data_IF_995096888208
#
_entry.id   IF_995096888208
#
_cell.length_a   1.000
_cell.length_b   1.000
_cell.length_c   1.000
_cell.angle_alpha   90.00
_cell.angle_beta   90.00
_cell.angle_gamma   90.00
#
_symmetry.space_group_name_H-M   'P 1'
#
loop_
_entity.id
_entity.type
_entity.pdbx_description
1 polymer ?
#
# COMPACT_ATOMS: atom_id res chain seq x y z
N UNK A 1 -34.11 -29.66 -0.41
CA UNK A 1 -33.50 -29.17 -1.68
C UNK A 1 -32.21 -28.81 -1.01
N UNK A 2 -31.05 -29.36 -1.96
CA UNK A 2 -29.86 -28.54 -1.42
C UNK A 2 -29.73 -26.81 -1.70
N UNK A 3 -29.40 -26.34 -0.84
CA UNK A 3 -29.07 -24.88 -0.90
C UNK A 3 -28.07 -24.37 -1.03
N UNK A 4 -27.89 -23.06 -2.36
CA UNK A 4 -26.45 -22.32 -3.33
C UNK A 4 -26.27 -21.13 -2.05
N UNK A 5 -25.41 -21.33 -0.99
CA UNK A 5 -25.38 -19.99 -0.75
C UNK A 5 -24.10 -19.57 -0.87
N UNK A 6 -24.84 -17.84 -1.34
CA UNK A 6 -24.12 -17.22 -2.15
C UNK A 6 -23.36 -16.16 -1.42
N UNK A 7 -22.08 -15.73 -1.45
CA UNK A 7 -21.36 -15.04 -0.87
C UNK A 7 -22.05 -13.66 -1.28
N UNK A 8 -22.94 -13.41 0.21
CA UNK A 8 -23.64 -11.80 0.18
C UNK A 8 -22.95 -10.99 0.29
N UNK A 9 -23.70 -9.59 -0.54
CA UNK A 9 -23.27 -7.62 -0.50
C UNK A 9 -22.66 -7.92 0.93
N UNK A 10 -21.55 -7.47 1.24
CA UNK A 10 -21.14 -7.20 2.99
C UNK A 10 -21.35 -5.70 3.26
N UNK A 11 -21.92 -5.05 2.15
CA UNK A 11 -22.47 -3.36 2.48
C UNK A 11 -21.19 -2.85 1.88
N UNK A 12 -21.36 -1.42 1.74
CA UNK A 12 -20.72 -0.46 1.26
C UNK A 12 -20.26 -0.34 -0.48
N UNK A 13 -20.60 -0.96 -1.21
CA UNK A 13 -19.95 -1.72 -2.44
C UNK A 13 -18.69 -2.44 -2.63
N UNK A 14 -18.80 -3.67 -2.15
CA UNK A 14 -17.83 -4.48 -1.75
C UNK A 14 -18.01 -5.38 -3.45
N UNK A 15 -17.49 -5.89 -4.46
CA UNK A 15 -17.90 -6.40 -5.20
C UNK A 15 -16.80 -8.14 -5.57
N UNK A 16 -15.71 -7.73 -4.27
CA UNK A 16 -15.14 -9.17 -4.16
C UNK A 16 -14.75 -9.07 -3.31
N UNK A 17 -13.87 -10.96 -2.41
CA UNK A 17 -13.50 -10.67 -1.56
C UNK A 17 -12.71 -11.85 -1.69
N UNK A 18 -11.52 -11.77 -1.02
CA UNK A 18 -10.62 -13.34 -0.73
C UNK A 18 -11.00 -13.67 0.59
N UNK A 19 -11.17 -15.81 0.16
CA UNK A 19 -11.41 -16.02 1.67
C UNK A 19 -10.47 -16.18 2.57
N UNK A 20 -9.95 -16.08 3.69
CA UNK A 20 -9.06 -15.91 4.41
C UNK A 20 -8.89 -17.26 5.24
N UNK A 21 -9.86 -17.84 5.99
CA UNK A 21 -10.13 -19.23 6.40
C UNK A 21 -11.23 -19.91 6.61
N UNK A 22 -11.26 -20.69 6.45
CA UNK A 22 -13.14 -21.63 6.87
C UNK A 22 -13.13 -22.04 8.19
N UNK A 23 -13.83 -21.54 8.95
CA UNK A 23 -14.43 -22.49 10.25
C UNK A 23 -15.47 -23.56 10.36
N UNK A 24 -15.50 -24.15 8.81
CA UNK A 24 -15.59 -25.63 8.87
C UNK A 24 -15.37 -26.29 7.92
N UNK A 25 -15.70 -27.64 7.59
CA UNK A 25 -15.05 -28.08 6.64
C UNK A 25 -16.75 -28.73 6.08
N UNK A 26 -16.47 -29.43 5.02
CA UNK A 26 -17.47 -29.97 4.11
C UNK A 26 -17.95 -31.41 4.95
N UNK A 27 -19.05 -32.07 5.06
CA UNK A 27 -19.56 -32.80 6.00
C UNK A 27 -19.93 -32.72 7.46
N UNK A 28 -19.48 -30.90 7.58
CA UNK A 28 -19.73 -30.39 9.19
C UNK A 28 -21.24 -29.77 9.16
N UNK A 29 -21.67 -30.19 10.40
CA UNK A 29 -23.04 -29.72 10.66
C UNK A 29 -23.14 -28.51 11.22
N UNK A 30 -23.87 -27.30 10.82
CA UNK A 30 -23.98 -26.30 10.98
C UNK A 30 -25.18 -25.28 11.47
N UNK A 31 -25.52 -24.65 12.48
CA UNK A 31 -26.52 -24.05 12.81
C UNK A 31 -26.48 -22.85 11.68
N UNK A 32 -28.19 -21.90 11.91
CA UNK A 32 -27.97 -20.44 11.80
C UNK A 32 -27.23 -19.61 12.37
N UNK A 33 -26.79 -18.75 11.70
CA UNK A 33 -26.07 -17.63 12.35
C UNK A 33 -24.65 -17.93 12.61
N UNK A 34 -24.02 -19.19 12.24
CA UNK A 34 -22.86 -19.72 12.85
C UNK A 34 -21.58 -19.21 11.87
N UNK A 35 -20.51 -19.10 11.83
CA UNK A 35 -19.92 -18.35 11.33
C UNK A 35 -19.05 -19.49 10.41
N UNK A 36 -19.34 -19.37 9.21
CA UNK A 36 -18.28 -20.54 8.02
C UNK A 36 -17.48 -20.09 7.21
N UNK A 37 -16.67 -18.86 7.21
CA UNK A 37 -15.51 -18.45 6.72
C UNK A 37 -15.35 -16.94 7.28
N UNK A 38 -14.14 -16.94 7.05
CA UNK A 38 -13.49 -15.24 6.88
C UNK A 38 -13.11 -15.01 5.79
N UNK A 39 -13.19 -13.70 5.35
CA UNK A 39 -13.41 -13.39 4.05
C UNK A 39 -12.99 -11.72 4.58
N UNK A 40 -11.40 -12.00 3.55
CA UNK A 40 -10.62 -10.10 3.49
C UNK A 40 -11.45 -9.40 2.31
N UNK A 41 -12.05 -8.42 2.56
CA UNK A 41 -12.58 -7.19 1.38
C UNK A 41 -11.81 -5.92 1.22
N UNK A 42 -11.29 -5.17 0.77
CA UNK A 42 -10.89 -3.78 0.61
C UNK A 42 -10.72 -3.42 1.54
N UNK A 43 -11.58 -3.49 2.86
CA UNK A 43 -11.73 -2.35 3.27
C UNK A 43 -11.52 -2.89 5.37
N UNK A 44 -12.15 -4.87 5.41
CA UNK A 44 -11.63 -5.34 6.45
C UNK A 44 -12.05 -6.46 6.28
N UNK A 45 -11.50 -7.70 7.37
CA UNK A 45 -12.23 -9.11 7.29
C UNK A 45 -13.22 -9.01 8.15
N UNK A 46 -14.33 -9.52 7.47
CA UNK A 46 -15.73 -9.58 7.75
C UNK A 46 -16.11 -11.18 7.73
N UNK A 47 -16.75 -11.56 8.90
CA UNK A 47 -17.36 -12.89 8.81
C UNK A 47 -18.62 -13.58 8.28
N UNK A 48 -18.62 -14.28 7.56
CA UNK A 48 -19.62 -15.01 6.62
C UNK A 48 -20.48 -16.02 7.36
N UNK A 49 -21.90 -15.25 8.30
CA UNK A 49 -22.49 -16.70 9.07
C UNK A 49 -23.19 -17.76 7.34
N UNK A 50 -23.25 -18.24 8.82
CA UNK A 50 -24.57 -19.49 7.86
C UNK A 50 -25.90 -18.79 8.02
N UNK A 51 -26.94 -18.73 6.52
CA UNK A 51 -27.94 -18.45 6.41
C UNK A 51 -29.30 -19.08 7.02
N UNK A 52 -28.71 -20.65 7.33
CA UNK A 52 -29.88 -21.52 7.85
C UNK A 52 -28.94 -22.59 8.49
N UNK A 53 -29.31 -23.61 9.41
CA UNK A 53 -29.20 -24.73 9.53
C UNK A 53 -28.77 -25.91 8.87
N UNK A 54 -28.03 -27.03 8.22
CA UNK A 54 -28.13 -28.13 7.35
C UNK A 54 -26.59 -28.51 7.77
N UNK A 55 -25.39 -29.42 6.81
CA UNK A 55 -24.94 -29.84 6.38
C UNK A 55 -23.95 -29.09 5.34
N UNK A 56 -23.21 -29.27 5.24
CA UNK A 56 -21.91 -28.61 4.65
C UNK A 56 -21.69 -29.38 3.50
N UNK A 57 -22.57 -29.58 2.25
CA UNK A 57 -22.31 -30.52 1.23
C UNK A 57 -21.15 -30.37 0.15
N UNK A 58 -20.78 -29.09 0.20
CA UNK A 58 -19.58 -28.63 -0.79
C UNK A 58 -19.66 -27.12 -0.63
N UNK A 59 -17.85 -27.50 -0.17
CA UNK A 59 -17.13 -25.85 -0.37
C UNK A 59 -16.49 -25.37 -1.66
N UNK A 60 -17.13 -24.55 -2.24
CA UNK A 60 -16.77 -23.91 -3.83
C UNK A 60 -15.28 -23.24 -3.90
N UNK A 61 -15.05 -22.95 -2.60
CA UNK A 61 -13.59 -22.54 -3.06
C UNK A 61 -12.86 -22.66 -1.55
N UNK A 62 -11.62 -21.94 -1.85
CA UNK A 62 -9.89 -22.78 -1.12
C UNK A 62 -9.93 -21.24 -0.57
N UNK A 63 -9.37 -21.62 0.80
CA UNK A 63 -8.04 -20.66 1.59
C UNK A 63 -7.71 -20.01 0.35
N UNK A 64 -7.92 -18.71 0.41
CA UNK A 64 -6.93 -17.66 -0.54
C UNK A 64 -7.67 -17.44 -1.98
N UNK A 65 -8.83 -17.96 -2.46
CA UNK A 65 -9.51 -18.06 -3.46
C UNK A 65 -10.28 -16.26 -3.44
N UNK A 66 -10.36 -15.30 -4.41
CA UNK A 66 -11.14 -14.31 -4.37
C UNK A 66 -12.25 -14.91 -4.84
N UNK A 67 -13.95 -14.43 -4.61
CA UNK A 67 -14.79 -14.61 -4.46
C UNK A 67 -15.71 -13.57 -4.94
N UNK A 68 -16.05 -13.54 -6.01
CA UNK A 68 -17.39 -12.23 -6.36
C UNK A 68 -18.91 -12.57 -5.50
N UNK A 69 -19.07 -11.17 -4.96
CA UNK A 69 -20.47 -11.10 -4.86
C UNK A 69 -21.73 -12.22 -5.66
N UNK A 70 -22.45 -12.67 -5.19
CA UNK A 70 -23.38 -13.50 -6.05
C UNK A 70 -22.93 -14.71 -6.40
N UNK A 71 -21.55 -15.21 -6.08
CA UNK A 71 -20.66 -16.26 -6.67
C UNK A 71 -21.62 -17.77 -5.35
N UNK A 72 -21.12 -18.85 -5.96
CA UNK A 72 -21.72 -19.51 -4.78
C UNK A 72 -20.62 -20.14 -4.07
N UNK A 73 -20.49 -19.63 -2.88
CA UNK A 73 -19.60 -20.12 -1.56
C UNK A 73 -19.98 -21.22 -1.20
N UNK A 74 -21.02 -21.83 -0.63
CA UNK A 74 -21.21 -23.12 -0.25
C UNK A 74 -22.14 -23.91 -0.67
N UNK A 75 -22.39 -24.76 -0.21
CA UNK A 75 -23.78 -25.39 -0.74
C UNK A 75 -24.43 -26.99 1.04
N UNK A 76 -25.57 -26.13 1.56
CA UNK A 76 -25.89 -26.12 2.72
C UNK A 76 -26.75 -27.31 2.07
N UNK A 77 -27.14 -28.81 3.10
CA UNK A 77 -28.49 -29.46 2.66
C UNK A 77 -28.32 -30.38 4.01
N UNK A 78 -29.37 -31.73 3.32
CA UNK A 78 -29.14 -32.68 4.18
C UNK A 78 -28.04 -33.81 4.10
N UNK A 79 -28.11 -34.66 4.80
CA UNK A 79 -26.44 -35.80 4.84
C UNK A 79 -27.39 -36.97 3.22
N UNK A 80 -26.55 -36.17 2.59
CA UNK A 80 -26.99 -37.52 1.01
C UNK A 80 -28.16 -37.35 -0.52
N UNK A 81 -28.21 -35.85 0.11
CA UNK A 81 -28.85 -35.19 -1.08
C UNK A 81 -27.51 -34.75 -2.21
N UNK A 82 -28.03 -35.37 -3.41
CA UNK A 82 -27.29 -35.18 -4.54
C UNK A 82 -27.12 -33.63 -4.64
N UNK A 83 -26.10 -33.42 -5.39
CA UNK A 83 -26.13 -31.54 -6.00
C UNK A 83 -25.85 -31.85 -7.34
N UNK A 84 -27.14 -31.09 -7.61
CA UNK A 84 -27.52 -31.22 -9.01
C UNK A 84 -26.24 -30.60 -9.56
N UNK A 85 -25.83 -30.98 -10.76
CA UNK A 85 -24.89 -30.67 -11.70
C UNK A 85 -25.61 -29.94 -12.57
N UNK A 86 -25.93 -28.80 -12.44
CA UNK A 86 -27.08 -27.46 -13.62
C UNK A 86 -26.24 -26.35 -13.33
N UNK A 87 -25.64 -26.05 -14.66
CA UNK A 87 -25.28 -24.53 -14.94
C UNK A 87 -23.44 -24.65 -14.51
N UNK A 88 -22.71 -24.95 -15.12
CA UNK A 88 -21.44 -23.35 -15.64
C UNK A 88 -21.67 -23.09 -16.99
N UNK A 89 -22.46 -22.38 -17.02
CA UNK A 89 -22.62 -21.78 -18.84
C UNK A 89 -22.06 -20.17 -18.10
N UNK A 90 -21.20 -20.14 -18.93
CA UNK A 90 -20.76 -18.98 -19.30
C UNK A 90 -21.71 -18.20 -19.93
N UNK A 91 -22.05 -17.27 -19.89
CA UNK A 91 -22.55 -16.42 -20.59
C UNK A 91 -21.72 -15.02 -21.00
N UNK A 92 -21.05 -15.88 -22.78
CA UNK A 92 -20.28 -14.73 -23.46
C UNK A 92 -20.98 -13.69 -23.47
N UNK A 93 -20.83 -12.35 -22.64
CA UNK A 93 -20.94 -11.36 -23.52
C UNK A 93 -20.22 -11.22 -25.23
N UNK A 94 -21.22 -10.59 -26.01
CA UNK A 94 -20.47 -10.42 -27.25
C UNK A 94 -19.92 -9.23 -26.86
N UNK A 95 -18.36 -9.16 -27.81
CA UNK A 95 -17.49 -7.66 -27.93
C UNK A 95 -18.77 -7.15 -29.03
N UNK A 96 -18.66 -5.65 -29.04
CA UNK A 96 -18.92 -4.94 -29.97
C UNK A 96 -17.84 -4.83 -30.95
N UNK A 97 -17.99 -5.09 -32.21
CA UNK A 97 -17.04 -5.10 -33.75
C UNK A 97 -17.40 -3.74 -34.03
N UNK A 98 -16.75 -2.95 -33.59
CA UNK A 98 -16.25 -1.18 -34.55
C UNK A 98 -14.88 -1.78 -35.23
N UNK A 99 -14.70 -1.39 -36.79
CA UNK A 99 -13.97 -2.27 -37.74
C UNK A 99 -12.74 -1.24 -37.85
N UNK A 100 -11.39 -1.90 -37.84
CA UNK A 100 -11.03 -1.72 -39.18
C UNK A 100 -9.40 -2.51 -38.92
N UNK A 101 -9.31 -3.24 -40.58
CA UNK A 101 -8.19 -3.73 -41.19
C UNK A 101 -7.13 -4.68 -39.99
N UNK A 102 -6.95 -5.92 -40.68
CA UNK A 102 -5.82 -6.78 -41.40
C UNK A 102 -4.88 -7.67 -40.64
N UNK A 103 -5.22 -8.43 -40.11
CA UNK A 103 -4.18 -9.34 -39.53
C UNK A 103 -4.85 -10.82 -40.04
N UNK A 104 -3.48 -11.50 -40.45
CA UNK A 104 -3.54 -12.68 -40.86
C UNK A 104 -4.26 -14.06 -40.30
N UNK A 105 -4.32 -15.12 -40.33
CA UNK A 105 -5.08 -16.01 -39.67
C UNK A 105 -3.93 -16.90 -39.78
N UNK A 106 -3.36 -17.69 -37.97
CA UNK A 106 -2.28 -18.63 -37.83
C UNK A 106 -3.40 -19.72 -37.62
N UNK A 107 -2.67 -21.01 -38.31
CA UNK A 107 -3.06 -22.23 -38.31
C UNK A 107 -3.49 -22.67 -36.65
N UNK A 108 -4.38 -23.69 -36.48
CA UNK A 108 -4.30 -24.37 -35.15
C UNK A 108 -3.08 -25.39 -35.07
N UNK A 109 -2.01 -25.54 -34.33
CA UNK A 109 -1.57 -26.66 -33.80
C UNK A 109 -2.45 -28.00 -33.26
N UNK A 110 -1.74 -28.82 -33.49
CA UNK A 110 -2.07 -30.63 -32.92
C UNK A 110 -1.72 -31.00 -31.74
N UNK A 111 -2.62 -31.15 -31.06
CA UNK A 111 -2.49 -31.82 -29.93
C UNK A 111 -2.21 -33.02 -29.97
N UNK A 112 -0.82 -33.53 -29.70
CA UNK A 112 0.16 -34.34 -29.19
C UNK A 112 -0.34 -34.86 -27.74
N UNK A 113 -1.17 -35.71 -27.61
CA UNK A 113 -1.33 -37.03 -26.49
C UNK A 113 -0.13 -38.12 -26.65
N UNK A 114 0.43 -37.71 -25.56
CA UNK A 114 1.16 -39.01 -24.53
C UNK A 114 0.27 -39.19 -23.30
N UNK A 115 0.12 -40.40 -24.08
CA UNK A 115 -0.35 -41.06 -22.20
C UNK A 115 0.71 -41.53 -21.99
N UNK A 116 1.43 -41.63 -20.59
CA UNK A 116 1.72 -42.34 -19.88
C UNK A 116 1.56 -42.57 -18.35
N UNK A 117 1.10 -43.59 -18.05
CA UNK A 117 1.09 -44.29 -17.17
C UNK A 117 1.09 -44.03 -15.47
N UNK A 118 -0.04 -43.86 -14.80
CA UNK A 118 0.14 -43.76 -13.40
C UNK A 118 1.26 -45.24 -12.72
N UNK A 119 2.00 -44.30 -11.84
CA UNK A 119 2.30 -45.25 -10.98
C UNK A 119 1.88 -45.03 -9.33
N UNK A 120 1.15 -45.41 -8.91
CA UNK A 120 1.34 -45.66 -7.13
C UNK A 120 2.53 -45.25 -6.66
N UNK A 121 3.09 -43.87 -5.58
CA UNK A 121 3.55 -44.30 -4.56
C UNK A 121 3.28 -43.51 -3.62
N UNK A 122 2.14 -43.80 -2.80
CA UNK A 122 2.28 -42.64 -1.23
C UNK A 122 3.37 -43.37 -0.83
N UNK A 123 4.88 -42.74 -0.48
CA UNK A 123 5.94 -42.78 0.62
C UNK A 123 5.94 -41.18 1.08
N UNK A 124 5.01 -41.29 2.34
CA UNK A 124 5.49 -40.10 3.33
C UNK A 124 6.61 -39.88 3.27
N UNK A 125 7.20 -38.91 2.73
CA UNK A 125 8.57 -38.12 3.03
C UNK A 125 8.83 -38.08 4.45
N UNK A 126 9.22 -39.08 4.76
CA UNK A 126 10.11 -39.15 6.52
C UNK A 126 11.09 -37.54 6.80
N UNK A 127 10.36 -36.52 7.36
CA UNK A 127 11.11 -35.28 7.78
C UNK A 127 11.91 -35.73 8.77
N UNK A 128 13.30 -35.89 8.33
CA UNK A 128 14.83 -35.46 8.90
C UNK A 128 14.59 -34.37 9.91
N UNK A 129 14.74 -34.67 10.81
CA UNK A 129 14.83 -32.84 11.94
C UNK A 129 15.44 -33.67 13.04
N UNK A 130 16.27 -32.80 13.29
CA UNK A 130 16.92 -32.82 15.00
C UNK A 130 15.90 -32.94 16.09
N UNK A 131 16.28 -33.31 17.23
CA UNK A 131 15.04 -33.50 18.25
C UNK A 131 14.98 -32.35 18.53
N UNK A 132 15.81 -31.19 18.68
CA UNK A 132 15.88 -29.96 19.06
C UNK A 132 15.02 -29.14 18.26
N UNK A 133 15.54 -28.97 16.84
CA UNK A 133 14.58 -28.47 16.11
C UNK A 133 13.16 -28.74 16.15
N UNK A 134 12.75 -30.32 16.21
CA UNK A 134 11.49 -30.44 16.39
C UNK A 134 10.77 -29.66 17.77
N UNK A 135 11.47 -30.00 19.11
CA UNK A 135 10.71 -28.94 20.13
C UNK A 135 10.78 -27.51 19.57
N UNK A 136 11.71 -26.53 19.11
CA UNK A 136 11.77 -25.57 18.75
C UNK A 136 10.11 -24.83 17.26
N UNK A 137 10.38 -25.68 16.84
CA UNK A 137 9.62 -25.82 15.43
C UNK A 137 8.03 -25.59 16.14
N UNK A 138 7.73 -26.71 17.37
CA UNK A 138 6.71 -26.64 18.38
C UNK A 138 6.55 -25.51 19.25
N UNK A 139 7.40 -24.83 19.67
CA UNK A 139 6.72 -23.85 20.67
C UNK A 139 6.95 -22.78 19.67
N UNK A 140 7.35 -22.35 18.50
CA UNK A 140 7.36 -20.98 17.27
C UNK A 140 6.20 -21.11 16.26
N UNK A 141 5.41 -22.75 16.61
CA UNK A 141 3.78 -22.95 15.45
C UNK A 141 4.57 -22.98 14.08
N UNK A 142 6.17 -23.55 13.72
CA UNK A 142 6.20 -23.43 12.40
C UNK A 142 6.56 -25.25 12.14
N UNK A 143 5.56 -25.31 10.66
CA UNK A 143 5.95 -26.70 10.13
C UNK A 143 6.55 -26.95 9.47
N UNK A 144 7.61 -28.24 9.99
CA UNK A 144 8.74 -28.40 9.39
C UNK A 144 8.44 -29.02 8.05
N UNK A 145 7.07 -29.39 7.33
CA UNK A 145 7.03 -29.70 6.35
C UNK A 145 7.50 -28.69 4.98
N UNK A 146 7.56 -27.22 5.96
CA UNK A 146 7.84 -26.31 4.51
C UNK A 146 9.43 -25.80 4.86
N UNK A 147 10.40 -26.44 5.64
CA UNK A 147 11.51 -26.27 6.19
C UNK A 147 12.38 -27.04 5.15
N UNK A 148 13.37 -26.67 4.22
CA UNK A 148 14.68 -27.01 3.80
C UNK A 148 15.76 -27.43 4.55
N UNK A 149 16.24 -28.82 5.27
CA UNK A 149 17.10 -28.78 6.17
C UNK A 149 18.68 -28.55 5.72
N UNK A 150 19.41 -27.54 6.38
CA UNK A 150 21.25 -27.25 5.88
C UNK A 150 21.84 -28.24 6.76
N UNK A 151 21.40 -29.26 7.50
CA UNK A 151 21.88 -29.90 7.94
C UNK A 151 22.30 -31.63 7.24
N UNK A 152 23.62 -32.28 7.68
CA UNK A 152 24.08 -33.24 7.30
C UNK A 152 22.77 -34.67 6.74
N UNK A 153 22.72 -34.66 5.59
CA UNK A 153 21.91 -35.59 4.88
C UNK A 153 20.59 -35.07 4.75
N UNK A 154 20.29 -34.00 5.00
CA UNK A 154 18.86 -32.69 4.80
C UNK A 154 18.38 -32.44 5.84
N UNK A 155 19.05 -32.81 7.14
CA UNK A 155 18.43 -33.02 8.21
C UNK A 155 18.06 -30.74 8.43
N UNK A 156 16.95 -30.69 9.18
CA UNK A 156 16.56 -29.83 9.50
C UNK A 156 17.03 -29.81 11.01
N UNK A 157 17.65 -28.56 10.85
CA UNK A 157 18.46 -27.73 12.08
C UNK A 157 17.63 -26.63 12.49
N UNK A 158 18.31 -26.55 14.23
CA UNK A 158 17.45 -25.18 14.58
C UNK A 158 17.33 -24.07 14.35
N UNK A 159 18.82 -23.69 13.52
CA UNK A 159 18.87 -22.40 12.70
C UNK A 159 17.76 -22.63 11.81
N UNK A 160 17.79 -23.49 10.64
CA UNK A 160 16.53 -23.69 9.61
C UNK A 160 14.95 -23.36 10.23
N UNK A 161 14.70 -23.62 11.47
CA UNK A 161 13.54 -23.38 12.33
C UNK A 161 13.98 -21.88 12.69
N UNK A 162 14.49 -21.52 13.31
CA UNK A 162 14.76 -20.10 13.53
C UNK A 162 14.72 -19.29 12.52
N UNK A 163 15.33 -19.58 11.64
CA UNK A 163 15.15 -18.90 9.64
C UNK A 163 13.55 -18.73 9.62
N UNK A 164 13.10 -19.56 9.57
CA UNK A 164 11.72 -20.15 9.10
C UNK A 164 10.94 -19.39 9.82
N UNK A 165 10.80 -19.02 10.99
CA UNK A 165 10.02 -18.56 12.46
C UNK A 165 10.46 -16.93 12.06
N UNK A 166 11.75 -15.96 11.52
CA UNK A 166 11.90 -15.29 11.45
C UNK A 166 11.95 -14.96 9.56
N UNK A 167 11.50 -15.38 8.74
CA UNK A 167 10.68 -14.97 7.67
C UNK A 167 9.03 -15.37 7.91
N UNK A 168 8.96 -14.00 7.17
CA UNK A 168 7.74 -13.69 6.44
C UNK A 168 7.96 -14.36 5.34
N UNK A 169 6.18 -15.18 4.89
CA UNK A 169 6.36 -16.24 3.96
C UNK A 169 6.33 -14.70 2.57
N UNK A 170 7.83 -15.22 2.19
CA UNK A 170 7.98 -14.77 0.70
C UNK A 170 7.00 -15.06 -0.21
N UNK A 171 6.33 -13.79 -0.62
CA UNK A 171 5.66 -14.13 -1.81
C UNK A 171 6.05 -15.01 -2.81
N UNK A 172 5.50 -16.54 -2.58
CA UNK A 172 5.88 -17.58 -4.21
C UNK A 172 6.50 -17.11 -5.30
N UNK A 173 7.58 -16.79 -5.43
CA UNK A 173 8.02 -16.40 -6.49
C UNK A 173 8.17 -17.44 -8.07
N UNK A 174 7.18 -17.94 -8.49
CA UNK A 174 7.29 -18.65 -9.65
C UNK A 174 8.10 -18.54 -11.09
N UNK A 175 9.63 -18.90 -10.98
CA UNK A 175 10.28 -18.67 -11.58
C UNK A 175 9.54 -19.51 -13.08
N UNK A 176 9.60 -18.29 -14.01
CA UNK A 176 9.01 -19.16 -15.64
C UNK A 176 9.75 -18.56 -16.60
N UNK A 177 9.62 -19.49 -17.19
CA UNK A 177 10.60 -19.12 -19.20
C UNK A 177 9.85 -18.24 -19.78
N UNK A 178 10.02 -17.12 -20.40
CA UNK A 178 9.66 -16.80 -21.19
C UNK A 178 10.40 -16.56 -22.90
N UNK A 179 9.53 -16.36 -23.76
CA UNK A 179 10.33 -16.11 -25.02
C UNK A 179 11.85 -15.84 -25.02
N UNK A 180 12.53 -14.86 -24.08
CA UNK A 180 13.63 -14.13 -23.76
C UNK A 180 14.48 -14.55 -22.28
N UNK A 181 13.84 -15.48 -21.62
CA UNK A 181 14.77 -16.46 -20.34
C UNK A 181 13.75 -16.59 -19.28
N UNK A 182 14.47 -16.30 -18.35
CA UNK A 182 13.78 -16.76 -16.67
C UNK A 182 13.15 -15.46 -16.46
N UNK A 183 11.57 -15.49 -15.95
CA UNK A 183 11.45 -14.71 -15.21
C UNK A 183 10.87 -15.02 -13.66
N UNK A 184 10.74 -14.29 -12.78
CA UNK A 184 10.09 -13.99 -11.80
C UNK A 184 9.36 -13.18 -11.89
N UNK A 185 7.73 -14.06 -11.40
CA UNK A 185 6.55 -13.57 -11.48
C UNK A 185 6.03 -13.19 -9.57
N UNK A 186 5.95 -12.00 -9.21
CA UNK A 186 5.64 -11.33 -8.04
C UNK A 186 4.43 -10.97 -8.21
N UNK A 187 3.45 -11.54 -7.06
CA UNK A 187 2.09 -11.15 -7.17
C UNK A 187 2.44 -9.59 -6.40
N UNK A 188 1.26 -8.21 -7.02
CA UNK A 188 0.86 -7.58 -6.16
C UNK A 188 0.07 -7.51 -5.16
N UNK A 189 0.50 -7.83 -3.76
CA UNK A 189 -0.05 -8.32 -2.54
C UNK A 189 0.07 -7.10 -1.54
N UNK A 190 -1.08 -6.77 -0.57
CA UNK A 190 -1.19 -6.31 0.85
C UNK A 190 -0.31 -4.67 0.35
N UNK A 191 -0.09 -3.63 1.14
CA UNK A 191 0.33 -2.19 0.70
C UNK A 191 0.75 -2.23 -0.92
N UNK A 192 1.54 -2.85 -1.51
CA UNK A 192 1.67 -3.01 -3.20
C UNK A 192 0.61 -2.80 -3.83
N UNK A 193 0.10 -3.82 -3.53
CA UNK A 193 -1.66 -4.29 -4.28
C UNK A 193 -2.45 -2.46 -4.21
N UNK A 194 -2.36 -1.83 -2.52
CA UNK A 194 -3.21 -0.72 -2.50
C UNK A 194 -2.70 0.21 -3.38
N UNK A 195 -0.92 0.82 -3.16
CA UNK A 195 -0.01 1.55 -3.91
C UNK A 195 -0.96 1.53 -5.02
N UNK A 196 -0.65 0.76 -5.72
CA UNK A 196 -0.95 0.43 -7.44
C UNK A 196 -2.01 1.13 -7.94
N UNK A 197 -3.53 0.18 -7.07
CA UNK A 197 -4.71 0.86 -7.00
C UNK A 197 -4.65 2.34 -7.31
N UNK A 198 -4.25 2.99 -5.93
CA UNK A 198 -4.37 4.69 -5.66
C UNK A 198 -3.19 5.48 -6.17
N UNK A 199 -2.11 4.75 -7.32
CA UNK A 199 -1.00 5.63 -8.11
C UNK A 199 -1.97 5.45 -9.14
N UNK A 200 -2.66 4.58 -10.40
CA UNK A 200 -3.66 4.84 -10.97
C UNK A 200 -4.69 5.38 -10.80
N UNK A 201 -5.10 5.70 -9.94
CA UNK A 201 -6.49 6.25 -9.82
C UNK A 201 -6.24 7.77 -9.57
N UNK A 202 -4.88 8.15 -9.14
CA UNK A 202 -4.26 9.85 -9.08
C UNK A 202 -3.85 10.20 -10.34
N UNK A 203 -3.30 9.38 -11.41
CA UNK A 203 -2.91 9.57 -12.84
C UNK A 203 -3.64 9.61 -13.63
N UNK A 204 -5.11 8.97 -13.59
CA UNK A 204 -6.26 8.83 -14.44
C UNK A 204 -7.60 9.78 -14.31
N UNK A 205 -7.74 10.44 -12.74
CA UNK A 205 -8.54 11.35 -11.87
C UNK A 205 -7.92 12.85 -12.35
N UNK A 206 -6.40 12.95 -12.27
CA UNK A 206 -5.95 14.68 -12.06
C UNK A 206 -4.75 14.64 -13.32
N UNK A 207 -5.45 16.06 -13.90
CA UNK A 207 -4.16 16.64 -15.11
C UNK A 207 -2.62 17.02 -14.32
N UNK A 208 -1.90 16.01 -13.99
CA UNK A 208 -0.86 16.26 -13.05
C UNK A 208 0.32 17.26 -13.95
N UNK A 209 0.83 18.32 -13.28
CA UNK A 209 1.91 19.02 -13.55
C UNK A 209 2.83 19.32 -12.47
N UNK A 210 4.19 19.48 -12.91
CA UNK A 210 5.09 19.78 -11.76
C UNK A 210 6.11 20.64 -12.17
N UNK A 211 5.99 21.71 -10.98
CA UNK A 211 7.10 22.67 -10.94
C UNK A 211 8.28 22.37 -10.04
N UNK A 212 9.61 22.43 -10.29
CA UNK A 212 10.51 22.32 -10.22
C UNK A 212 11.10 23.70 -9.86
N UNK A 213 11.70 24.18 -8.47
CA UNK A 213 12.35 25.03 -8.11
C UNK A 213 13.63 24.92 -6.99
N UNK A 214 14.58 25.32 -6.33
CA UNK A 214 15.33 25.57 -5.06
C UNK A 214 14.92 26.81 -4.53
N UNK A 215 15.63 26.07 -3.30
CA UNK A 215 15.09 27.50 -1.98
C UNK A 215 16.90 27.09 -1.13
N UNK A 216 17.36 28.69 -1.09
CA UNK A 216 18.68 28.77 -0.07
C UNK A 216 18.13 28.63 1.44
N UNK A 217 17.96 27.04 1.75
CA UNK A 217 18.29 27.02 3.27
C UNK A 217 19.46 26.92 4.11
N UNK A 218 20.33 27.94 3.67
CA UNK A 218 21.46 28.24 4.94
C UNK A 218 20.87 28.64 5.94
N UNK A 219 20.60 30.08 6.10
CA UNK A 219 19.80 30.68 7.28
C UNK A 219 18.81 29.61 8.20
N UNK A 220 18.02 28.80 7.27
CA UNK A 220 17.51 28.08 8.06
C UNK A 220 17.90 26.71 8.37
N UNK A 221 19.20 26.52 8.17
CA UNK A 221 20.19 25.65 8.53
C UNK A 221 20.68 25.42 9.88
N UNK A 222 21.27 27.17 9.75
CA UNK A 222 21.10 27.70 11.57
C UNK A 222 20.45 27.57 12.08
N UNK A 223 19.21 28.57 11.70
CA UNK A 223 18.28 28.23 13.03
C UNK A 223 17.85 26.98 13.49
N UNK A 224 17.98 25.79 12.72
CA UNK A 224 17.78 24.45 13.08
C UNK A 224 18.97 24.27 13.77
N UNK A 225 19.89 24.38 13.96
CA UNK A 225 21.41 24.14 14.36
C UNK A 225 20.77 24.68 15.81
N UNK A 226 20.41 25.79 16.01
CA UNK A 226 19.79 26.68 17.54
C UNK A 226 19.16 25.69 17.97
N UNK A 227 18.18 25.30 17.50
CA UNK A 227 16.33 24.96 17.99
C UNK A 227 16.62 23.59 17.91
N UNK A 228 17.87 23.26 17.32
CA UNK A 228 18.05 21.28 17.74
C UNK A 228 18.33 21.39 18.93
N UNK A 229 19.44 21.96 19.36
CA UNK A 229 20.14 22.16 20.86
C UNK A 229 19.13 22.30 21.95
N UNK A 230 17.88 22.71 21.51
CA UNK A 230 16.57 23.59 22.34
C UNK A 230 15.73 22.62 22.52
N UNK A 231 15.81 21.88 21.31
CA UNK A 231 14.57 20.54 21.28
C UNK A 231 15.16 19.51 21.99
N UNK A 232 16.23 19.03 21.81
CA UNK A 232 17.21 17.93 22.56
C UNK A 232 17.17 17.88 23.88
N UNK A 233 17.11 19.07 24.64
CA UNK A 233 17.10 19.31 25.84
C UNK A 233 15.46 18.91 26.64
N UNK A 234 14.46 18.92 25.78
CA UNK A 234 13.00 18.86 25.98
C UNK A 234 12.77 17.31 25.24
N UNK A 235 13.79 16.09 25.21
CA UNK A 235 13.36 15.06 24.53
C UNK A 235 13.09 15.14 23.14
N UNK A 236 13.22 16.44 22.26
CA UNK A 236 12.59 16.17 21.27
C UNK A 236 13.35 15.99 19.84
N UNK A 237 13.24 14.99 19.20
CA UNK A 237 14.37 14.99 17.57
C UNK A 237 13.45 15.75 16.80
N UNK A 238 14.24 17.36 16.00
CA UNK A 238 13.84 18.03 15.39
C UNK A 238 14.56 17.81 13.69
N UNK A 239 14.36 17.44 13.05
CA UNK A 239 14.60 17.58 11.43
C UNK A 239 14.08 18.93 11.02
N UNK A 240 14.43 19.26 9.55
CA UNK A 240 14.26 20.26 8.46
C UNK A 240 12.52 20.08 8.66
N UNK A 241 12.04 18.78 8.47
CA UNK A 241 10.65 18.57 8.06
C UNK A 241 9.43 19.50 8.63
N UNK A 242 9.53 19.58 10.29
CA UNK A 242 8.92 20.49 10.94
C UNK A 242 8.53 21.78 10.05
N UNK A 243 9.56 22.37 9.86
CA UNK A 243 10.04 23.77 9.53
C UNK A 243 9.29 23.84 7.96
N UNK A 244 9.46 22.84 7.31
CA UNK A 244 8.85 22.51 6.10
C UNK A 244 7.63 22.65 6.29
N UNK A 245 6.92 22.07 7.02
CA UNK A 245 5.72 22.01 7.21
C UNK A 245 5.43 23.08 7.42
N UNK A 246 5.59 24.05 8.73
CA UNK A 246 5.09 25.17 8.81
C UNK A 246 5.30 26.13 8.14
N UNK A 247 5.98 26.34 6.74
CA UNK A 247 6.30 27.02 6.02
C UNK A 247 4.98 26.75 4.94
N UNK A 248 4.87 25.73 4.79
CA UNK A 248 4.00 25.02 3.98
C UNK A 248 2.32 25.25 4.35
N UNK A 249 2.02 25.39 5.44
CA UNK A 249 1.01 25.21 6.26
C UNK A 249 0.77 26.86 5.99
N UNK A 250 1.82 28.25 5.95
CA UNK A 250 1.78 29.54 6.03
C UNK A 250 1.22 30.26 4.31
N UNK A 251 1.96 29.34 3.49
CA UNK A 251 1.78 29.14 2.07
C UNK A 251 0.10 28.75 2.00
N UNK A 252 -0.36 27.40 2.22
CA UNK A 252 -1.45 27.29 2.29
C UNK A 252 -2.97 28.46 2.27
N UNK A 253 -2.15 28.58 3.69
CA UNK A 253 -3.20 30.03 4.00
C UNK A 253 -3.54 31.65 3.30
N UNK A 254 -2.92 31.65 2.11
CA UNK A 254 -2.62 32.62 1.10
C UNK A 254 -3.21 31.93 0.16
N UNK A 255 -3.09 30.77 0.01
CA UNK A 255 -3.47 29.48 -1.42
C UNK A 255 -4.44 29.08 -1.31
N UNK A 256 -5.29 29.24 -1.14
CA UNK A 256 -6.60 28.73 -0.61
C UNK A 256 -6.80 26.63 -1.43
N UNK A 257 -6.77 26.91 -3.24
CA UNK A 257 -7.22 26.68 -4.08
C UNK A 257 -6.35 24.99 -3.81
N UNK A 258 -4.97 25.31 -3.32
CA UNK A 258 -3.80 24.53 -3.05
C UNK A 258 -3.89 23.27 -1.96
N UNK A 259 -5.03 23.70 -1.31
CA UNK A 259 -5.78 22.77 0.23
C UNK A 259 -7.32 22.53 -0.66
N UNK A 260 -7.29 21.12 -1.46
CA UNK A 260 -8.52 21.01 -2.19
C UNK A 260 -8.70 19.77 -2.74
N UNK A 261 -9.97 19.67 -3.10
CA UNK A 261 -10.04 18.36 -3.57
C UNK A 261 -11.47 18.63 -5.13
N UNK A 262 -11.47 17.64 -5.99
CA UNK A 262 -12.28 18.08 -6.80
C UNK A 262 -13.43 16.61 -6.73
N UNK A 263 -14.31 16.95 -7.06
CA UNK A 263 -15.77 16.56 -6.91
C UNK A 263 -16.87 16.54 -7.54
N UNK A 264 -16.81 15.65 -8.86
CA UNK A 264 -17.57 15.41 -9.70
C UNK A 264 -17.61 16.97 -10.78
N UNK A 265 -17.97 18.02 -10.84
CA UNK A 265 -17.81 19.20 -11.22
C UNK A 265 -17.09 20.69 -10.36
N UNK A 266 -17.35 20.35 -9.06
CA UNK A 266 -16.62 21.11 -8.10
C UNK A 266 -15.54 20.65 -7.69
N UNK A 267 -15.06 22.41 -7.46
CA UNK A 267 -13.42 21.83 -6.10
C UNK A 267 -13.87 22.94 -4.98
N UNK A 268 -13.97 21.31 -4.05
CA UNK A 268 -13.57 21.81 -2.30
C UNK A 268 -12.43 22.20 -2.04
N UNK A 269 -12.71 23.80 -1.30
CA UNK A 269 -11.63 24.42 -0.82
C UNK A 269 -11.85 23.69 0.68
N UNK A 270 -10.60 23.05 0.98
CA UNK A 270 -10.58 23.14 2.85
C UNK A 270 -9.86 23.96 3.39
N UNK A 271 -10.80 24.22 4.35
CA UNK A 271 -10.77 25.01 5.63
C UNK A 271 -9.68 24.69 6.54
N UNK A 272 -9.43 23.35 6.75
CA UNK A 272 -8.52 22.95 7.74
C UNK A 272 -7.01 22.28 7.04
N UNK A 273 -6.05 22.09 8.09
CA UNK A 273 -4.56 22.06 7.55
C UNK A 273 -4.50 20.79 8.15
N UNK A 274 -4.57 19.95 7.14
CA UNK A 274 -4.40 18.32 7.65
C UNK A 274 -3.19 17.69 6.73
N UNK A 275 -1.79 17.48 7.08
CA UNK A 275 -1.07 17.81 6.26
C UNK A 275 -0.29 16.23 6.28
N UNK A 276 -0.39 15.13 5.44
CA UNK A 276 -0.09 13.95 5.00
C UNK A 276 1.92 14.29 4.85
N UNK A 277 2.55 13.38 5.35
CA UNK A 277 3.59 13.38 5.53
C UNK A 277 4.30 11.90 4.95
N UNK A 278 4.57 11.44 4.02
CA UNK A 278 5.27 10.40 3.38
C UNK A 278 6.51 9.36 4.26
N UNK A 279 6.05 8.48 4.37
CA UNK A 279 7.45 7.54 5.15
C UNK A 279 7.57 6.36 4.51
N UNK A 280 8.87 6.32 4.40
CA UNK A 280 9.48 4.98 3.46
C UNK A 280 9.25 3.77 4.32
N UNK A 281 9.08 2.55 3.89
CA UNK A 281 8.75 1.43 4.83
C UNK A 281 9.41 0.32 3.57
N UNK A 282 9.65 -1.08 4.53
CA UNK A 282 10.27 -1.80 3.62
C UNK A 282 9.49 -3.04 2.98
N UNK A 283 8.00 -2.54 3.18
CA UNK A 283 6.47 -2.96 2.59
C UNK A 283 6.05 -1.96 1.66
N UNK A 284 6.75 -0.76 1.82
CA UNK A 284 6.03 0.33 0.75
C UNK A 284 5.86 1.80 1.79
N UNK A 285 5.45 2.49 0.60
CA UNK A 285 5.61 4.23 1.52
C UNK A 285 3.86 3.98 1.73
N UNK A 286 3.89 5.02 3.17
CA UNK A 286 2.76 4.89 4.03
C UNK A 286 2.76 6.64 4.27
N UNK A 287 1.36 6.84 4.18
CA UNK A 287 1.27 8.59 4.18
C UNK A 287 0.56 8.63 5.85
N UNK A 288 0.99 8.85 6.94
CA UNK A 288 0.02 9.34 7.94
C UNK A 288 0.14 11.04 7.79
N UNK A 289 -0.85 11.38 8.83
CA UNK A 289 -1.57 12.73 8.79
C UNK A 289 -1.50 13.40 9.91
N UNK A 290 -0.87 14.86 9.98
CA UNK A 290 -0.98 15.54 10.99
C UNK A 290 -2.05 16.48 10.98
N UNK A 291 -2.75 16.10 11.63
CA UNK A 291 -4.35 17.04 12.13
C UNK A 291 -4.05 17.80 12.48
N UNK A 292 -5.05 19.20 12.05
CA UNK A 292 -5.10 19.96 12.96
C UNK A 292 -3.54 20.71 12.88
N UNK A 293 -2.38 20.45 11.72
CA UNK A 293 -1.58 20.85 11.90
C UNK A 293 -0.65 22.59 12.10
N UNK A 294 -1.49 23.10 11.70
CA UNK A 294 -1.64 24.56 11.65
C UNK A 294 -1.90 25.04 13.33
N UNK A 295 -2.86 24.42 14.12
CA UNK A 295 -2.68 24.73 15.38
C UNK A 295 -1.24 24.36 16.49
N UNK A 296 -0.30 23.56 16.20
CA UNK A 296 0.62 22.89 16.63
C UNK A 296 1.89 23.46 16.37
N UNK A 297 2.58 23.64 17.52
CA UNK A 297 3.87 24.60 17.77
C UNK A 297 5.45 23.87 16.91
N UNK A 298 5.97 24.01 16.80
CA UNK A 298 7.06 23.30 15.94
C UNK A 298 7.52 22.03 16.53
N UNK A 299 8.41 22.18 17.92
CA UNK A 299 8.44 20.63 18.43
C UNK A 299 7.34 20.18 18.79
N UNK A 300 5.86 20.36 18.75
CA UNK A 300 4.60 19.80 18.83
C UNK A 300 4.81 18.32 17.92
N UNK A 301 4.60 19.56 16.02
CA UNK A 301 4.67 18.91 14.99
C UNK A 301 6.18 17.86 15.06
N UNK A 302 7.38 18.18 15.60
CA UNK A 302 8.34 17.59 15.28
C UNK A 302 8.11 15.75 16.32
N UNK A 303 7.40 16.01 17.56
CA UNK A 303 7.15 14.90 18.11
C UNK A 303 6.05 13.85 17.69
N UNK A 304 5.15 14.25 16.68
CA UNK A 304 3.99 13.85 16.58
C UNK A 304 4.26 13.04 14.89
N UNK A 305 5.66 13.78 14.33
CA UNK A 305 6.00 13.48 13.33
C UNK A 305 6.78 12.15 13.47
N UNK A 306 7.82 12.43 14.85
CA UNK A 306 8.63 10.80 15.14
C UNK A 306 7.71 9.85 15.77
N UNK A 307 6.68 10.44 16.31
CA UNK A 307 5.44 8.88 16.57
C UNK A 307 5.16 8.29 15.53
N UNK A 308 4.14 8.83 14.62
CA UNK A 308 4.36 8.61 13.47
C UNK A 308 5.51 7.58 12.49
N UNK A 309 6.22 7.98 12.57
CA UNK A 309 7.63 7.20 12.00
C UNK A 309 7.82 6.06 12.86
N UNK A 310 7.75 6.40 14.38
CA UNK A 310 7.50 5.08 15.36
C UNK A 310 6.62 4.14 14.72
N UNK A 311 5.36 4.13 15.04
CA UNK A 311 4.23 3.92 14.99
C UNK A 311 4.41 3.11 13.40
N UNK A 312 4.62 3.48 12.44
CA UNK A 312 5.15 2.63 11.42
C UNK A 312 5.80 1.80 11.07
N UNK A 313 7.13 2.31 11.73
CA UNK A 313 8.05 1.51 12.02
C UNK A 313 7.45 -0.64 12.27
N UNK A 314 6.77 -0.04 13.38
CA UNK A 314 6.04 -1.12 14.38
C UNK A 314 4.91 -2.05 13.84
N UNK A 315 4.49 -1.25 12.65
CA UNK A 315 3.38 -1.57 12.13
C UNK A 315 2.06 -1.32 12.92
N UNK A 316 1.69 -0.22 13.35
CA UNK A 316 1.06 -0.32 14.42
C UNK A 316 0.12 1.22 14.29
N UNK A 317 0.26 1.34 12.98
CA UNK A 317 -0.44 2.53 12.93
C UNK A 317 -1.98 2.46 12.28
N UNK A 318 -2.93 3.67 12.55
CA UNK A 318 -4.21 3.25 12.47
C UNK A 318 -4.71 3.64 11.00
N UNK A 319 -5.79 2.76 10.93
CA UNK A 319 -6.03 3.46 9.54
C UNK A 319 -6.74 5.17 9.68
N UNK A 320 -7.07 5.24 10.47
CA UNK A 320 -7.70 6.94 10.85
C UNK A 320 -6.62 7.89 10.75
N UNK A 321 -5.48 7.65 10.95
CA UNK A 321 -4.19 8.06 11.14
C UNK A 321 -3.50 8.45 9.65
N UNK A 322 -4.34 7.52 8.33
CA UNK A 322 -4.05 7.83 7.14
C UNK A 322 -4.74 8.71 6.49
N UNK A 323 -6.55 9.14 7.20
CA UNK A 323 -7.18 9.84 6.40
C UNK A 323 -7.60 11.35 6.58
N UNK A 324 -8.24 11.80 5.75
CA UNK A 324 -8.24 13.56 5.80
C UNK A 324 -6.99 14.37 5.48
N UNK A 325 -6.51 13.74 4.70
CA UNK A 325 -5.14 14.61 4.48
C UNK A 325 -5.65 15.91 3.05
N UNK A 326 -5.26 17.01 3.48
CA UNK A 326 -5.38 17.97 2.49
C UNK A 326 -4.31 18.11 1.39
N UNK A 327 -3.00 18.03 1.44
CA UNK A 327 -1.43 18.47 1.27
C UNK A 327 -0.83 17.43 1.16
N UNK A 328 -0.06 16.69 0.76
CA UNK A 328 1.28 15.77 1.43
C UNK A 328 2.35 16.47 1.08
N UNK A 329 3.19 16.08 1.68
CA UNK A 329 4.70 16.86 1.46
C UNK A 329 5.79 15.05 1.60
N UNK A 330 6.35 15.10 0.30
CA UNK A 330 7.34 13.63 0.65
C UNK A 330 8.62 14.14 0.30
N UNK A 331 10.05 13.34 1.46
CA UNK A 331 11.09 14.03 1.26
C UNK A 331 11.94 12.63 0.85
N UNK A 332 12.46 12.72 -0.38
CA UNK A 332 13.72 11.78 -1.04
C UNK A 332 15.14 12.30 -0.41
N UNK A 333 15.05 13.51 -0.26
CA UNK A 333 16.73 13.83 0.16
C UNK A 333 17.25 13.43 1.30
N UNK A 334 16.91 12.88 2.16
CA UNK A 334 17.28 11.90 2.78
C UNK A 334 17.94 10.18 2.20
N UNK A 335 17.63 10.18 1.14
CA UNK A 335 17.87 8.66 0.58
C UNK A 335 18.94 9.52 -0.93
N UNK A 336 19.17 10.40 -0.78
CA UNK A 336 19.79 10.98 -1.67
C UNK A 336 19.90 11.86 -2.94
N UNK A 337 18.17 11.94 -3.37
CA UNK A 337 17.94 12.19 -4.79
C UNK A 337 17.54 13.81 -4.63
N UNK A 338 17.47 14.47 -5.83
CA UNK A 338 17.52 15.75 -6.20
C UNK A 338 15.88 16.36 -6.70
N UNK A 339 15.77 16.32 -7.94
CA UNK A 339 14.07 16.62 -8.12
C UNK A 339 13.51 15.18 -9.00
N UNK A 340 12.30 15.31 -8.63
CA UNK A 340 10.99 14.25 -9.09
C UNK A 340 10.06 15.00 -9.32
N UNK A 341 9.61 14.23 -9.86
CA UNK A 341 8.02 14.05 -9.79
C UNK A 341 7.03 13.44 -8.89
N UNK A 342 6.22 13.79 -7.87
CA UNK A 342 5.64 13.30 -6.72
C UNK A 342 4.40 13.36 -7.58
N UNK A 343 3.68 12.00 -7.70
CA UNK A 343 1.83 11.37 -7.74
C UNK A 343 1.44 11.92 -6.39
N UNK A 344 0.30 13.17 -7.09
CA UNK A 344 -0.66 13.24 -5.77
C UNK A 344 -1.32 12.24 -5.18
N UNK A 345 -1.43 12.23 -3.24
CA UNK A 345 -1.92 11.45 -2.94
C UNK A 345 -3.96 11.48 -2.84
N UNK A 346 -4.33 11.26 -4.01
CA UNK A 346 -5.75 11.47 -4.52
C UNK A 346 -6.59 11.08 -3.30
N UNK A 347 -7.69 11.68 -3.36
CA UNK A 347 -8.26 12.96 -4.00
C UNK A 347 -7.94 14.23 -3.56
N UNK A 348 -6.59 14.60 -2.85
CA UNK A 348 -5.85 15.71 -2.76
C UNK A 348 -5.36 16.22 -4.07
N UNK A 349 -5.09 18.09 -4.30
CA UNK A 349 -4.95 17.92 -5.74
C UNK A 349 -3.48 18.87 -5.96
N UNK A 350 -2.70 18.41 -4.22
CA UNK A 350 -1.21 18.84 -4.70
C UNK A 350 -0.44 18.01 -3.69
N UNK A 351 0.98 17.90 -3.94
CA UNK A 351 1.58 17.50 -3.13
C UNK A 351 2.81 18.00 -3.29
N UNK A 352 3.84 18.18 -2.05
CA UNK A 352 5.04 18.75 -1.92
C UNK A 352 6.12 17.64 -2.14
N UNK A 353 7.44 17.66 -2.98
CA UNK A 353 8.47 16.88 -2.56
C UNK A 353 9.82 17.66 -2.80
N UNK A 354 10.97 17.55 -1.55
CA UNK A 354 11.47 18.20 -1.42
C UNK A 354 13.27 16.77 -1.62
N UNK A 355 14.22 17.62 -2.22
CA UNK A 355 15.30 16.86 -2.23
C UNK A 355 16.70 16.99 -1.42
N UNK A 356 17.37 16.12 -1.34
CA UNK A 356 18.73 16.66 -0.98
C UNK A 356 19.65 18.17 -0.84
N UNK A 357 19.84 18.37 0.19
CA UNK A 357 20.40 19.61 0.66
C UNK A 357 21.96 19.47 0.65
N UNK A 358 22.37 20.68 -0.61
CA UNK A 358 23.63 20.60 -1.04
C UNK A 358 24.45 21.40 -0.81
N UNK A 359 25.60 21.83 -0.47
CA UNK A 359 25.99 23.11 -0.48
C UNK A 359 26.58 22.95 -2.46
N UNK A 360 25.74 24.24 -2.72
CA UNK A 360 26.56 24.91 -4.28
C UNK A 360 26.91 25.97 -4.09
N UNK A 361 27.77 26.75 -4.77
CA UNK A 361 27.83 28.03 -5.71
C UNK A 361 27.17 29.16 -5.86
N UNK A 362 26.73 30.24 -5.66
CA UNK A 362 25.80 31.02 -5.64
C UNK A 362 26.26 32.24 -6.05
N UNK A 363 25.27 33.34 -6.29
CA UNK A 363 25.62 35.25 -6.38
C UNK A 363 24.74 35.47 -5.95
N UNK A 364 25.24 36.30 -4.81
CA UNK A 364 24.32 37.27 -3.98
C UNK A 364 25.01 38.24 -3.82
N UNK A 365 24.35 39.18 -4.26
CA UNK A 365 24.88 41.16 -3.60
C UNK A 365 26.69 40.81 -4.67
N UNK A 366 26.04 40.56 -5.81
CA UNK A 366 27.57 40.46 -6.89
C UNK A 366 28.90 39.81 -6.44
N UNK A 367 28.27 38.69 -5.33
CA UNK A 367 29.46 37.97 -5.04
C UNK A 367 29.34 36.70 -4.97
N UNK A 368 30.37 36.22 -5.00
CA UNK A 368 30.16 34.37 -5.15
C UNK A 368 30.42 33.58 -3.85
N UNK A 369 29.34 33.09 -3.40
CA UNK A 369 29.33 32.64 -2.17
C UNK A 369 28.84 31.22 -2.59
N UNK A 370 28.72 30.55 -0.82
CA UNK A 370 28.43 28.86 -0.67
C UNK A 370 27.58 29.23 -0.08
N UNK A 371 26.04 28.80 -0.62
CA UNK A 371 25.14 28.27 -0.06
C UNK A 371 24.08 27.22 0.22
N UNK A 372 23.35 26.64 1.18
CA UNK A 372 22.81 25.02 1.51
C UNK A 372 21.82 25.37 0.36
N UNK A 373 21.61 24.54 -0.87
CA UNK A 373 20.16 24.42 -1.84
C UNK A 373 19.38 23.43 -1.39
N UNK A 374 18.24 23.91 -1.45
CA UNK A 374 17.30 22.58 -1.25
C UNK A 374 16.48 22.38 -2.22
N UNK A 375 16.37 21.16 -3.48
CA UNK A 375 15.62 21.05 -4.22
C UNK A 375 14.05 20.83 -3.54
N UNK A 376 12.72 21.95 -4.64
CA UNK A 376 11.88 21.78 -4.37
C UNK A 376 10.89 20.89 -5.83
N UNK A 377 9.76 20.22 -5.37
CA UNK A 377 8.60 19.59 -6.50
C UNK A 377 7.67 19.69 -6.15
N UNK A 378 7.16 20.43 -6.52
CA UNK A 378 5.26 20.72 -6.54
C UNK A 378 4.58 20.25 -7.41
N UNK A 379 3.72 19.53 -7.58
CA UNK A 379 3.02 18.43 -8.07
C UNK A 379 1.63 19.09 -8.04
N UNK A 380 0.80 19.51 -9.03
CA UNK A 380 -0.78 19.73 -8.75
C UNK A 380 -1.28 19.56 -9.98
N UNK A 381 -2.57 19.10 -9.81
CA UNK A 381 -3.76 18.88 -10.46
C UNK A 381 -4.02 20.16 -11.31
N UNK A 382 -4.08 20.34 -12.56
CA UNK A 382 -3.75 21.46 -13.84
C UNK A 382 -5.81 21.97 -13.92
N UNK A 383 -6.37 20.74 -12.81
CA UNK A 383 -7.82 21.29 -13.44
C UNK A 383 -8.40 22.64 -12.18
N UNK A 384 -7.38 22.77 -11.27
CA UNK A 384 -7.59 23.05 -10.02
C UNK A 384 -7.17 24.69 -9.59
N UNK A 385 -5.55 24.54 -10.14
CA UNK A 385 -4.28 25.20 -10.59
C UNK A 385 -3.55 25.53 -11.58
N UNK A 386 -3.88 27.14 -11.65
CA UNK A 386 -2.86 27.12 -13.32
C UNK A 386 -1.33 27.16 -13.04
N UNK A 387 -0.29 27.29 -13.82
CA UNK A 387 0.99 27.32 -14.12
C UNK A 387 1.19 29.02 -13.17
N UNK A 388 0.55 29.92 -13.08
CA UNK A 388 0.93 31.11 -12.79
C UNK A 388 0.73 31.21 -10.96
N UNK A 389 -0.64 30.34 -10.60
CA UNK A 389 -0.92 30.04 -9.19
C UNK A 389 -0.14 29.52 -8.35
N UNK A 390 0.35 28.35 -9.16
CA UNK A 390 1.53 27.40 -8.71
C UNK A 390 3.01 28.22 -8.38
N UNK A 391 2.95 28.41 -9.34
CA UNK A 391 4.34 29.73 -9.01
C UNK A 391 4.27 31.00 -7.94
N UNK A 392 3.29 31.28 -7.74
CA UNK A 392 3.20 32.01 -6.69
C UNK A 392 3.38 31.90 -5.39
N UNK A 393 2.15 30.37 -5.31
CA UNK A 393 2.36 29.36 -4.14
C UNK A 393 4.23 28.79 -4.04
N UNK A 394 4.67 28.74 -5.20
CA UNK A 394 6.04 28.37 -4.40
C UNK A 394 7.26 29.23 -4.23
N UNK A 395 6.87 30.83 -5.32
CA UNK A 395 7.70 31.96 -4.49
C UNK A 395 7.48 32.45 -3.38
N UNK A 396 6.23 31.87 -2.99
CA UNK A 396 5.78 32.25 -1.11
C UNK A 396 6.55 31.50 -0.32
N UNK A 397 6.20 30.24 -0.61
CA UNK A 397 7.53 28.98 0.18
C UNK A 397 8.65 29.22 -0.01
N UNK A 398 9.22 29.34 -0.85
CA UNK A 398 10.80 29.84 -0.84
C UNK A 398 10.85 30.94 -0.07
N UNK A 399 10.44 32.04 0.14
CA UNK A 399 10.41 33.26 1.06
C UNK A 399 10.69 32.94 2.00
N UNK A 400 9.27 32.01 3.10
CA UNK A 400 9.34 31.91 3.77
C UNK A 400 10.39 31.00 4.34
N UNK A 401 11.24 29.86 3.65
CA UNK A 401 12.06 29.06 3.82
C UNK A 401 13.32 29.57 4.12
N UNK A 402 13.71 30.95 3.21
CA UNK A 402 14.57 31.66 2.86
C UNK A 402 14.72 32.72 4.17
N UNK A 403 13.76 33.06 4.63
CA UNK A 403 13.61 33.76 5.88
C UNK A 403 12.81 33.42 7.25
N UNK A 404 12.91 32.02 7.86
CA UNK A 404 12.28 31.24 8.29
C UNK A 404 12.21 31.75 10.01
N UNK A 405 12.55 32.86 10.71
CA UNK A 405 12.52 33.15 11.70
C UNK A 405 11.11 33.28 12.21
N UNK A 406 9.98 33.08 11.56
CA UNK A 406 8.61 33.13 11.64
C UNK A 406 8.42 31.52 11.96
N UNK A 407 9.85 30.89 11.55
CA UNK A 407 8.78 28.73 11.67
C UNK A 407 8.74 28.97 12.97
N UNK A 408 9.52 29.34 14.05
CA UNK A 408 9.74 28.82 15.43
C UNK A 408 8.64 29.38 16.69
N UNK A 409 8.59 31.01 16.07
CA UNK A 409 7.14 31.96 17.33
C UNK A 409 5.65 31.02 17.17
#
# INVERSE_FOLDING_TARGET
MAFEFKFPDVGEGITEGTIVKWKVKQGDKVNSDQILAEVETDKAIVEIPSPKKGTILKLNHKEGDTINVGEVLAVIGEKGEKVSKKALKKEDKKPYTGSVVGFLEEAPEEEEVSKLKKADAKAGKSIIAAPKARKLAKELNVSLENISGTGPGGRITEDDVKKSSSGKPAAKVTKKYDLFGYVDRVPLKGIRKITAQKMREAVSNAALVTHHDHVDVTTLSDLRKIEKEKAAKKGVHLTYLPFILRATIKSLKKHPFVASSVEGDEIIIKKYYNIGVAIDTPDGLIVPVVKGADQKKLYDLANEINTYVEKVKKRKIDLMDLKGGVFTITNIGVIGSTYFTPIVNYPETCILGTGRIEKKVAVRDDKIVIRKIMPISFTYDHRVLDGAEAARFMNDLRNILEKPESLVK
#
